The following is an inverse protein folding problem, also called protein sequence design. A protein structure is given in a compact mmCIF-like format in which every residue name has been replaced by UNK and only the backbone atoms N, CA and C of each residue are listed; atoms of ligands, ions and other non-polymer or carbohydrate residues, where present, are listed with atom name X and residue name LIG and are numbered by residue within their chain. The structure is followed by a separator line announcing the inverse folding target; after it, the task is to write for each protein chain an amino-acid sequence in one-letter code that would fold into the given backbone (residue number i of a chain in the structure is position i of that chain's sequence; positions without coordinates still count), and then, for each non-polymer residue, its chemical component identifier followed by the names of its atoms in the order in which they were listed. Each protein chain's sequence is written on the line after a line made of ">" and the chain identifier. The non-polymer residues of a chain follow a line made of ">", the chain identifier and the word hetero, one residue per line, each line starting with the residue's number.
data_IF_542429724473
#
_entry.id   IF_542429724473
#
_cell.length_a   1.000
_cell.length_b   1.000
_cell.length_c   1.000
_cell.angle_alpha   90.00
_cell.angle_beta   90.00
_cell.angle_gamma   90.00
#
_symmetry.space_group_name_H-M   'P 1'
#
loop_
_entity.id
_entity.type
_entity.pdbx_description
1 polymer ?
#
# COMPACT_ATOMS: atom_id res chain seq x y z
N UNK A 1 -36.76 5.05 30.59
CA UNK A 1 -37.06 6.14 31.42
C UNK A 1 -38.44 5.98 32.64
N UNK A 2 -38.86 4.77 33.23
CA UNK A 2 -40.49 4.73 33.32
C UNK A 2 -39.63 4.47 35.11
N UNK A 3 -39.50 4.68 36.12
CA UNK A 3 -38.97 3.64 37.58
C UNK A 3 -39.25 4.81 38.93
N UNK A 4 -38.87 5.89 38.45
CA UNK A 4 -38.90 7.23 39.40
C UNK A 4 -37.78 6.35 40.30
N UNK A 5 -36.65 5.67 40.36
CA UNK A 5 -35.23 5.46 40.99
C UNK A 5 -34.42 5.83 40.36
N UNK A 6 -33.76 6.46 41.31
CA UNK A 6 -32.50 7.13 40.73
C UNK A 6 -31.21 5.94 40.22
N UNK A 7 -30.82 6.26 39.35
CA UNK A 7 -29.80 5.23 38.77
C UNK A 7 -28.58 5.51 38.75
N UNK A 8 -27.25 5.46 39.67
CA UNK A 8 -25.88 6.20 39.09
C UNK A 8 -25.37 5.76 37.72
N UNK A 9 -25.21 6.91 37.33
CA UNK A 9 -24.26 6.72 35.69
C UNK A 9 -23.47 7.21 35.65
N UNK A 10 -22.49 6.41 35.09
CA UNK A 10 -20.78 7.01 34.45
C UNK A 10 -21.19 6.97 32.81
N UNK A 11 -20.77 7.59 32.09
CA UNK A 11 -20.29 7.43 30.54
C UNK A 11 -18.87 8.22 30.27
N UNK A 12 -18.81 7.76 28.92
CA UNK A 12 -17.53 7.96 28.42
C UNK A 12 -17.84 8.58 27.27
N UNK A 13 -17.40 9.83 26.66
CA UNK A 13 -17.75 10.18 24.99
C UNK A 13 -16.06 10.45 24.43
N UNK A 14 -16.17 9.70 23.09
CA UNK A 14 -15.18 9.83 22.32
C UNK A 14 -15.58 10.68 20.97
N UNK A 15 -15.26 11.97 21.16
CA UNK A 15 -15.03 12.94 19.80
C UNK A 15 -14.17 12.64 18.48
N UNK A 16 -15.30 11.87 17.79
CA UNK A 16 -14.60 11.34 16.53
C UNK A 16 -14.07 12.37 16.04
N UNK A 17 -14.30 13.43 15.75
CA UNK A 17 -13.55 14.58 14.63
C UNK A 17 -12.38 15.10 15.70
N UNK A 18 -12.57 15.15 16.28
CA UNK A 18 -10.99 15.37 17.05
C UNK A 18 -10.01 14.29 16.97
N UNK A 19 -10.32 12.94 16.83
CA UNK A 19 -9.40 12.14 17.09
C UNK A 19 -8.70 12.25 15.52
N UNK A 20 -9.67 12.23 14.10
CA UNK A 20 -9.53 12.32 12.60
C UNK A 20 -8.53 13.10 12.26
N UNK A 21 -8.52 14.74 12.90
CA UNK A 21 -8.18 15.57 13.00
C UNK A 21 -5.93 15.42 13.58
N UNK A 22 -6.36 14.69 14.64
CA UNK A 22 -4.66 14.65 15.50
C UNK A 22 -4.53 13.10 13.81
N UNK A 23 -5.23 12.47 13.94
CA UNK A 23 -4.44 11.63 12.70
C UNK A 23 -4.39 12.04 11.78
N UNK A 24 -5.06 12.59 10.70
CA UNK A 24 -4.57 13.29 10.00
C UNK A 24 -2.97 14.07 9.76
N UNK A 25 -3.02 14.92 10.51
CA UNK A 25 -1.75 15.51 11.01
C UNK A 25 -0.68 14.94 11.06
N UNK A 26 -0.77 13.98 12.01
CA UNK A 26 0.15 12.63 12.47
C UNK A 26 0.28 12.02 10.70
N UNK A 27 -0.11 11.66 10.21
CA UNK A 27 -0.34 10.82 8.87
C UNK A 27 0.32 11.84 8.02
N UNK A 28 0.43 13.09 7.90
CA UNK A 28 0.69 13.92 6.75
C UNK A 28 2.38 14.42 7.24
N UNK A 29 2.61 14.79 8.51
CA UNK A 29 4.03 14.63 9.18
C UNK A 29 4.50 13.34 9.01
N UNK A 30 4.33 12.17 9.19
CA UNK A 30 4.95 10.94 8.46
C UNK A 30 5.08 11.25 6.94
N UNK A 31 4.20 11.63 6.33
CA UNK A 31 4.37 11.47 4.59
C UNK A 31 5.08 12.22 4.55
N UNK A 32 5.25 13.16 5.08
CA UNK A 32 6.19 14.42 4.70
C UNK A 32 7.30 14.03 4.81
N UNK A 33 7.68 13.65 6.47
CA UNK A 33 9.06 12.98 6.76
C UNK A 33 9.86 12.21 5.85
N UNK A 34 9.19 11.07 5.29
CA UNK A 34 8.97 9.94 4.13
C UNK A 34 9.83 10.85 2.96
N UNK A 35 8.71 12.07 2.60
CA UNK A 35 9.40 12.71 0.92
C UNK A 35 10.75 13.28 1.04
N UNK A 36 11.31 13.37 2.52
CA UNK A 36 11.93 14.31 2.79
C UNK A 36 13.45 13.65 3.04
N UNK A 37 13.11 12.61 2.77
CA UNK A 37 14.89 12.06 2.75
C UNK A 37 14.61 11.30 1.35
N UNK A 38 14.44 11.08 0.25
CA UNK A 38 14.75 11.20 -0.62
C UNK A 38 14.44 10.68 -1.77
N UNK A 39 13.90 10.97 -3.03
CA UNK A 39 13.26 10.59 -4.44
C UNK A 39 11.72 10.39 -4.40
N UNK A 40 10.83 10.52 -5.74
CA UNK A 40 9.73 10.43 -6.38
C UNK A 40 9.83 8.98 -6.33
N UNK A 41 9.70 8.04 -5.29
CA UNK A 41 9.57 6.84 -5.34
C UNK A 41 9.46 5.81 -4.04
N UNK A 42 10.01 6.91 -2.92
CA UNK A 42 9.83 6.15 -2.13
C UNK A 42 8.43 5.14 -1.31
N UNK A 43 8.23 4.05 -0.68
CA UNK A 43 7.61 3.53 -0.14
C UNK A 43 6.73 3.92 1.29
N UNK A 44 6.61 5.64 0.87
CA UNK A 44 5.98 6.35 2.09
C UNK A 44 4.27 5.99 2.19
N UNK A 45 3.97 6.01 3.45
CA UNK A 45 2.82 5.41 3.76
C UNK A 45 1.91 6.84 3.02
N UNK A 46 1.84 6.99 1.59
CA UNK A 46 1.07 7.73 1.29
C UNK A 46 -0.58 7.69 1.45
N UNK A 47 -1.65 8.53 2.10
CA UNK A 47 -2.96 7.86 2.21
C UNK A 47 -3.61 7.73 1.20
N UNK A 48 -4.39 6.92 0.84
CA UNK A 48 -4.70 6.50 -0.45
C UNK A 48 -6.10 5.55 -0.24
N UNK A 49 -6.85 6.11 -1.00
CA UNK A 49 -8.36 5.83 -1.02
C UNK A 49 -8.79 4.25 -1.27
N UNK A 50 -7.77 3.34 -1.82
CA UNK A 50 -8.01 1.96 -2.43
C UNK A 50 -6.85 1.42 -2.08
N UNK A 51 -6.98 -0.17 -1.05
CA UNK A 51 -5.83 -0.87 -0.67
C UNK A 51 -5.47 -1.93 -2.28
N UNK A 52 -5.31 -1.59 -3.22
CA UNK A 52 -5.24 -2.10 -4.33
C UNK A 52 -3.42 -2.03 -4.37
N UNK A 53 -2.59 -3.48 -3.98
CA UNK A 53 -1.60 -3.72 -4.15
C UNK A 53 -0.90 -4.26 -5.69
N UNK A 54 -1.32 -4.44 -6.60
CA UNK A 54 -0.93 -5.15 -7.87
C UNK A 54 -1.85 -4.65 -8.93
N UNK A 55 -1.63 -3.65 -9.43
CA UNK A 55 -2.01 -3.69 -10.95
C UNK A 55 -1.95 -4.79 -12.15
N UNK A 56 -2.28 -5.07 -12.35
CA UNK A 56 -2.69 -6.44 -14.15
C UNK A 56 -2.76 -5.41 -15.29
N UNK A 57 -1.72 -5.50 -15.95
CA UNK A 57 -1.11 -4.36 -17.03
C UNK A 57 -1.18 -5.51 -18.36
N UNK A 58 -1.26 -5.13 -19.44
CA UNK A 58 -0.97 -6.14 -20.62
C UNK A 58 -0.26 -4.74 -21.77
N UNK A 59 0.22 -5.57 -22.56
CA UNK A 59 1.07 -4.42 -23.98
C UNK A 59 0.58 -5.37 -25.15
N UNK A 60 -0.38 -5.13 -26.16
CA UNK A 60 -1.01 -5.50 -27.22
C UNK A 60 -2.25 -5.39 -26.99
N UNK A 61 -3.30 -5.75 -27.99
CA UNK A 61 -4.54 -6.24 -28.61
C UNK A 61 -5.37 -7.85 -28.39
N UNK A 62 -6.63 -7.37 -27.93
CA UNK A 62 -6.72 -8.67 -27.11
C UNK A 62 -6.55 -9.34 -26.07
N UNK A 63 -5.51 -9.06 -24.64
CA UNK A 63 -5.38 -9.42 -23.88
C UNK A 63 -5.94 -9.44 -22.54
N UNK A 64 -7.33 -8.89 -22.60
CA UNK A 64 -8.45 -8.40 -22.00
C UNK A 64 -8.99 -9.72 -21.39
N UNK A 65 -8.84 -11.07 -22.22
CA UNK A 65 -9.51 -11.66 -21.11
C UNK A 65 -8.20 -12.81 -20.14
N UNK A 66 -6.87 -12.30 -20.81
CA UNK A 66 -5.64 -12.81 -19.84
C UNK A 66 -5.72 -12.41 -18.51
N UNK A 67 -5.80 -10.57 -18.53
CA UNK A 67 -5.26 -9.69 -17.28
C UNK A 67 -6.77 -10.26 -16.56
N UNK A 68 -7.98 -10.82 -16.74
CA UNK A 68 -8.97 -11.17 -15.85
C UNK A 68 -8.69 -12.50 -15.71
N UNK A 69 -8.03 -13.32 -16.27
CA UNK A 69 -7.64 -14.67 -15.30
C UNK A 69 -6.43 -14.24 -14.31
N UNK A 70 -5.57 -13.57 -14.88
CA UNK A 70 -4.56 -13.52 -13.84
C UNK A 70 -4.80 -12.35 -12.77
N UNK A 71 -5.78 -11.41 -13.08
CA UNK A 71 -6.62 -10.71 -11.60
C UNK A 71 -6.88 -11.95 -10.53
N UNK A 72 -7.83 -12.75 -11.37
CA UNK A 72 -8.94 -14.24 -10.81
C UNK A 72 -7.65 -14.63 -9.83
N UNK A 73 -6.63 -15.13 -10.21
CA UNK A 73 -5.13 -15.87 -9.90
C UNK A 73 -4.62 -15.08 -8.83
N UNK A 74 -4.70 -13.59 -8.35
CA UNK A 74 -4.03 -13.06 -7.62
C UNK A 74 -5.16 -12.64 -6.54
N UNK A 75 -6.51 -12.65 -6.91
CA UNK A 75 -7.59 -12.73 -5.74
C UNK A 75 -7.96 -14.13 -4.94
N UNK A 76 -8.06 -15.17 -5.54
CA UNK A 76 -8.09 -16.83 -5.04
C UNK A 76 -6.71 -16.49 -4.26
N UNK A 77 -5.63 -16.06 -4.31
CA UNK A 77 -4.62 -16.04 -3.23
C UNK A 77 -4.39 -15.19 -2.18
N UNK A 78 -5.44 -14.23 -2.18
CA UNK A 78 -6.02 -13.16 -1.68
C UNK A 78 -5.17 -11.91 -1.70
N UNK A 79 -4.85 -11.59 -2.69
CA UNK A 79 -4.01 -10.29 -3.20
C UNK A 79 -4.64 -9.26 -3.72
N UNK A 80 -4.88 -8.13 -3.33
CA UNK A 80 -5.48 -7.18 -4.19
C UNK A 80 -5.09 -6.49 -4.72
N UNK A 81 -5.26 -7.18 -6.13
CA UNK A 81 -5.14 -7.07 -7.98
C UNK A 81 -6.67 -5.63 -8.37
N UNK A 82 -5.76 -5.32 -9.27
CA UNK A 82 -6.56 -4.56 -9.99
C UNK A 82 -6.31 -4.58 -11.58
N UNK A 83 -7.52 -4.45 -12.66
CA UNK A 83 -6.91 -4.47 -13.78
C UNK A 83 -7.39 -3.58 -14.72
N UNK A 84 -7.36 -2.71 -15.53
CA UNK A 84 -7.87 -1.51 -16.78
C UNK A 84 -8.85 -2.34 -17.59
N UNK A 85 -9.79 -1.60 -17.70
CA UNK A 85 -10.80 -1.95 -18.09
C UNK A 85 -11.19 -1.44 -19.42
N UNK A 86 -10.05 -0.86 -20.23
CA UNK A 86 -10.41 -0.78 -21.57
C UNK A 86 -9.62 -1.74 -22.39
N UNK A 87 -9.85 -2.41 -23.74
CA UNK A 87 -9.60 -3.49 -24.23
C UNK A 87 -8.02 -3.54 -24.42
N UNK A 88 -7.69 -2.29 -24.60
CA UNK A 88 -6.65 -2.10 -25.07
C UNK A 88 -6.00 -0.67 -24.77
N UNK A 89 -5.52 -0.80 -23.42
CA UNK A 89 -4.92 0.43 -22.52
C UNK A 89 -3.79 0.72 -23.28
N UNK A 90 -3.31 1.98 -23.58
CA UNK A 90 -1.91 2.58 -23.60
C UNK A 90 -1.14 2.02 -22.67
N UNK A 91 0.83 1.86 -22.51
CA UNK A 91 1.38 1.70 -21.64
C UNK A 91 1.48 2.51 -20.35
N UNK A 92 1.44 3.79 -21.29
CA UNK A 92 1.70 5.11 -20.52
C UNK A 92 0.17 5.72 -19.78
N UNK A 93 -0.82 5.45 -20.34
CA UNK A 93 -1.88 5.22 -19.09
C UNK A 93 -2.43 4.42 -18.00
N UNK A 94 -1.92 3.32 -17.99
CA UNK A 94 -1.48 1.80 -17.32
C UNK A 94 -0.66 2.56 -16.41
N UNK A 95 0.68 3.14 -16.53
CA UNK A 95 1.53 3.68 -15.53
C UNK A 95 1.22 4.83 -14.89
N UNK A 96 0.34 5.73 -15.79
CA UNK A 96 -0.14 6.90 -15.04
C UNK A 96 -1.03 6.65 -14.23
N UNK A 97 -1.68 5.70 -14.26
CA UNK A 97 -3.25 5.18 -13.29
C UNK A 97 -2.56 4.65 -12.07
N UNK A 98 -1.29 3.68 -12.48
CA UNK A 98 -0.76 2.86 -10.89
C UNK A 98 -0.08 4.21 -10.34
N UNK A 99 0.38 5.22 -10.93
CA UNK A 99 0.95 6.05 -9.86
C UNK A 99 -0.30 7.30 -9.40
N UNK A 100 -1.01 7.57 -10.19
CA UNK A 100 -1.90 8.27 -9.25
C UNK A 100 -2.92 7.60 -8.57
N UNK A 101 -3.10 5.90 -8.63
CA UNK A 101 -3.44 5.21 -7.40
C UNK A 101 -2.94 4.95 -6.19
N UNK A 102 -1.35 5.51 -6.75
CA UNK A 102 -0.23 4.69 -5.99
C UNK A 102 -0.03 3.13 -5.96
N UNK A 103 -0.20 2.68 -6.74
CA UNK A 103 -0.22 1.72 -6.57
C UNK A 103 1.14 0.80 -6.67
N UNK A 104 1.92 -0.29 -5.41
CA UNK A 104 3.20 -0.59 -5.10
C UNK A 104 3.43 -1.52 -6.59
N UNK A 105 2.83 -2.55 -6.78
CA UNK A 105 3.28 -3.58 -7.83
C UNK A 105 2.49 -3.46 -9.13
N UNK A 106 3.33 -3.52 -9.85
CA UNK A 106 2.80 -3.49 -11.28
C UNK A 106 2.83 -5.19 -12.09
N UNK A 107 2.06 -5.86 -12.70
CA UNK A 107 2.51 -7.04 -13.05
C UNK A 107 2.37 -6.80 -14.60
N UNK A 108 2.90 -6.73 -15.95
CA UNK A 108 3.14 -6.79 -16.92
C UNK A 108 3.56 -7.84 -18.24
N UNK A 109 2.38 -7.99 -18.83
CA UNK A 109 2.73 -9.29 -20.18
C UNK A 109 2.39 -8.91 -21.38
N UNK A 110 3.09 -9.17 -22.44
CA UNK A 110 2.71 -8.86 -23.89
C UNK A 110 2.70 -10.55 -23.96
N UNK A 111 2.08 -10.72 -25.69
CA UNK A 111 2.02 -11.77 -26.51
C UNK A 111 3.67 -12.48 -26.65
N UNK A 112 4.52 -12.22 -26.55
CA UNK A 112 5.83 -12.62 -26.47
C UNK A 112 6.32 -13.01 -24.97
N UNK A 113 5.85 -12.49 -23.83
CA UNK A 113 6.39 -12.92 -22.53
C UNK A 113 5.14 -13.88 -22.19
N UNK A 114 3.71 -13.87 -22.75
CA UNK A 114 3.26 -14.92 -22.41
C UNK A 114 3.28 -16.38 -23.05
N UNK A 115 4.06 -16.03 -24.45
CA UNK A 115 4.43 -16.93 -25.19
C UNK A 115 5.79 -17.76 -25.05
N UNK A 116 6.11 -17.35 -24.37
CA UNK A 116 7.76 -17.86 -23.12
C UNK A 116 7.09 -18.41 -21.39
N UNK A 117 6.20 -18.18 -21.54
CA UNK A 117 5.67 -18.47 -20.22
C UNK A 117 6.68 -17.38 -18.66
N UNK A 118 6.54 -16.45 -19.24
CA UNK A 118 6.91 -15.52 -18.10
C UNK A 118 6.41 -14.10 -17.97
N UNK A 119 6.00 -13.64 -17.18
CA UNK A 119 5.58 -12.06 -16.68
C UNK A 119 6.54 -11.35 -15.96
N UNK A 120 6.62 -9.62 -16.17
CA UNK A 120 7.23 -8.77 -15.58
C UNK A 120 6.37 -8.53 -14.52
N UNK A 121 7.67 -8.50 -13.46
CA UNK A 121 6.89 -7.55 -12.50
C UNK A 121 7.48 -6.41 -12.60
N UNK A 122 6.87 -5.04 -11.93
CA UNK A 122 7.54 -3.48 -11.79
C UNK A 122 7.45 -3.42 -10.60
N UNK A 123 8.70 -2.97 -9.62
CA UNK A 123 8.25 -2.39 -8.61
C UNK A 123 8.49 -0.63 -8.64
N UNK A 124 6.62 0.25 -8.32
CA UNK A 124 6.38 1.38 -9.03
C UNK A 124 7.70 1.95 -7.82
N UNK A 125 7.86 2.15 -6.66
CA UNK A 125 8.96 2.27 -5.74
C UNK A 125 10.09 2.41 -6.20
N UNK A 126 11.02 1.15 -6.44
CA UNK A 126 12.22 0.84 -6.21
C UNK A 126 12.58 1.45 -7.74
N UNK A 127 11.48 1.72 -8.87
CA UNK A 127 11.67 1.40 -10.38
C UNK A 127 12.14 0.53 -11.10
N UNK A 128 12.29 -0.98 -10.58
CA UNK A 128 12.87 -2.55 -10.80
C UNK A 128 11.94 -3.14 -11.59
N UNK A 129 12.49 -3.25 -12.59
CA UNK A 129 11.47 -4.83 -13.28
C UNK A 129 12.01 -6.06 -13.44
N UNK A 130 11.49 -6.98 -12.95
CA UNK A 130 12.03 -8.33 -13.05
C UNK A 130 10.96 -9.44 -13.29
N UNK A 131 11.46 -10.09 -14.08
CA UNK A 131 11.05 -11.40 -15.03
C UNK A 131 10.77 -12.36 -14.18
N UNK A 132 9.31 -12.78 -14.10
CA UNK A 132 8.99 -14.09 -13.33
C UNK A 132 7.89 -14.70 -14.02
N UNK A 133 8.32 -16.37 -13.73
CA UNK A 133 7.58 -17.39 -14.38
C UNK A 133 5.96 -17.54 -14.11
N UNK A 134 5.44 -17.51 -14.94
CA UNK A 134 3.55 -17.50 -14.82
C UNK A 134 3.54 -18.08 -13.79
N UNK A 135 3.80 -18.99 -13.78
CA UNK A 135 3.25 -20.21 -12.13
C UNK A 135 3.87 -19.60 -11.10
N UNK A 136 4.79 -19.65 -10.91
CA UNK A 136 5.41 -18.73 -9.75
C UNK A 136 5.33 -17.08 -9.06
N UNK A 137 4.26 -16.71 -10.20
CA UNK A 137 4.02 -14.94 -9.83
C UNK A 137 2.98 -14.61 -8.43
N UNK A 138 2.01 -15.59 -7.86
CA UNK A 138 1.64 -15.16 -6.88
C UNK A 138 2.21 -15.58 -5.48
N UNK A 139 3.23 -16.19 -5.70
CA UNK A 139 4.51 -16.87 -4.23
C UNK A 139 5.50 -15.72 -4.47
N UNK A 140 5.84 -15.65 -5.54
CA UNK A 140 6.81 -13.94 -5.79
C UNK A 140 5.96 -12.86 -4.72
N UNK A 141 4.77 -12.29 -5.35
CA UNK A 141 4.44 -11.53 -5.19
C UNK A 141 3.66 -11.32 -3.73
N UNK A 142 3.52 -12.41 -2.75
CA UNK A 142 2.87 -12.58 -2.00
C UNK A 142 4.74 -12.17 -1.11
N UNK A 143 5.27 -12.86 -1.25
CA UNK A 143 6.83 -12.79 -0.75
C UNK A 143 7.20 -11.25 -0.71
N UNK A 144 7.26 -10.69 -1.86
CA UNK A 144 7.32 -8.93 -1.49
C UNK A 144 6.98 -8.34 -0.86
N UNK A 145 5.05 -8.92 -0.97
CA UNK A 145 3.94 -7.85 -0.09
C UNK A 145 4.29 -8.11 1.39
N UNK A 146 4.84 -9.35 1.58
CA UNK A 146 5.21 -9.68 3.15
C UNK A 146 6.39 -8.71 3.84
N UNK A 147 7.00 -9.05 2.96
CA UNK A 147 8.70 -8.28 3.10
C UNK A 147 8.10 -6.82 3.29
N UNK A 148 7.38 -5.94 2.54
CA UNK A 148 7.35 -4.73 2.45
C UNK A 148 6.50 -4.31 3.89
N UNK A 149 5.64 -5.02 3.83
CA UNK A 149 4.52 -5.02 5.09
C UNK A 149 5.33 -5.18 6.50
N UNK A 150 6.60 -6.21 6.60
CA UNK A 150 7.58 -6.27 7.71
C UNK A 150 8.62 -4.83 7.69
N UNK A 151 8.96 -4.45 6.73
CA UNK A 151 9.84 -3.30 7.00
C UNK A 151 9.08 -1.90 7.37
N UNK A 152 8.03 -2.05 6.99
CA UNK A 152 6.94 -0.89 7.99
C UNK A 152 6.84 -0.67 8.72
N UNK A 153 6.61 -1.86 9.49
CA UNK A 153 6.33 -2.41 10.80
C UNK A 153 7.01 -1.96 11.85
N UNK A 154 8.68 -2.31 11.02
CA UNK A 154 9.98 -1.50 11.88
C UNK A 154 10.33 -0.78 11.85
N UNK A 155 10.58 0.03 10.94
CA UNK A 155 10.32 1.59 10.81
C UNK A 155 9.49 2.42 12.01
N UNK A 156 8.02 1.56 12.23
CA UNK A 156 7.14 2.81 12.67
C UNK A 156 8.01 2.47 14.48
N UNK A 157 8.48 1.06 14.89
CA UNK A 157 8.65 0.99 16.07
C UNK A 157 9.73 2.08 16.56
N UNK A 158 10.97 1.97 15.36
CA UNK A 158 11.70 2.54 15.81
C UNK A 158 11.49 4.35 15.52
N UNK A 159 10.66 4.70 15.22
CA UNK A 159 10.53 6.17 14.89
C UNK A 159 9.45 6.43 16.28
N UNK A 160 8.93 5.76 16.85
CA UNK A 160 8.07 5.98 18.22
C UNK A 160 9.58 6.12 19.45
N UNK A 161 10.79 5.24 19.11
CA UNK A 161 11.45 5.32 20.35
C UNK A 161 12.59 6.21 20.53
N UNK A 162 12.82 7.06 19.08
CA UNK A 162 13.46 8.34 19.10
C UNK A 162 12.58 9.62 19.75
N UNK A 163 11.70 9.28 20.01
CA UNK A 163 10.70 10.68 20.80
C UNK A 163 10.78 10.47 22.43
N UNK A 164 11.51 9.57 22.98
CA UNK A 164 11.53 9.89 24.18
C UNK A 164 12.85 9.36 25.00
N UNK A 165 13.78 9.96 24.38
CA UNK A 165 14.97 10.07 24.62
C UNK A 165 15.34 11.95 25.33
N UNK A 166 14.83 12.84 25.02
CA UNK A 166 14.70 13.73 25.49
C UNK A 166 14.15 14.74 27.35
N UNK A 167 14.24 13.49 28.02
CA UNK A 167 13.23 14.00 29.16
C UNK A 167 14.72 13.56 30.05
N UNK A 168 15.39 14.23 29.88
CA UNK A 168 16.39 14.01 31.30
C UNK A 168 16.03 14.81 32.52
N UNK A 169 15.81 14.45 33.73
CA UNK A 169 15.30 14.80 34.92
C UNK A 169 16.51 16.22 35.28
N UNK A 170 15.75 16.81 35.70
CA UNK A 170 16.85 17.99 36.20
C UNK A 170 17.08 17.25 37.45
N UNK A 171 18.23 17.86 38.16
CA UNK A 171 18.14 17.26 39.82
C UNK A 171 17.52 18.05 40.44
N UNK A 172 16.90 18.10 40.97
CA UNK A 172 16.73 19.22 42.10
C UNK A 172 17.29 18.95 43.73
N UNK A 173 18.78 19.50 43.84
CA UNK A 173 18.74 19.73 45.07
C UNK A 173 19.74 21.26 45.67
N UNK A 174 19.72 22.06 46.13
CA UNK A 174 19.43 22.12 47.58
C UNK A 174 18.76 23.58 47.91
#
# INVERSE_FOLDING_TARGET
>A
MFSGKDVPAVGVSIGIERVFAIMERQAEERSKALNAEGGSGGAGVVIRATETQVLVASIGNGMQVKRMEVASMLWRAGIKAEFGYKPNPKMGDQLNHAFDSGIPYMVLFGEDELSRGVVKVKDIAAKSEEAVPYEGLVEYLSSKLLQTLSLLSVTSALASASLQETATPTPAVT
#
